data_IF_989509287740
#
_entry.id   IF_989509287740
#
_cell.length_a   1.000
_cell.length_b   1.000
_cell.length_c   1.000
_cell.angle_alpha   90.00
_cell.angle_beta   90.00
_cell.angle_gamma   90.00
#
_symmetry.space_group_name_H-M   'P 1'
#
loop_
_entity.id
_entity.type
_entity.pdbx_description
1 polymer ?
#
# COMPACT_ATOMS: atom_id res chain seq x y z
N UNK A 1 -3.55 -1.72 5.58
CA UNK A 1 -4.03 -0.77 6.74
C UNK A 1 -4.22 0.00 7.32
N UNK A 2 -5.18 0.68 8.65
CA UNK A 2 -6.11 1.60 8.73
C UNK A 2 -6.50 2.55 10.29
N UNK A 3 -6.75 3.19 10.39
CA UNK A 3 -6.89 4.30 11.44
C UNK A 3 -6.35 3.31 12.98
N UNK A 4 -5.59 3.48 13.37
CA UNK A 4 -5.35 2.72 15.09
C UNK A 4 -6.35 2.62 15.90
N UNK A 5 -6.97 1.41 16.29
CA UNK A 5 -7.98 0.60 16.66
C UNK A 5 -8.94 0.25 15.67
N UNK A 6 -8.76 0.00 14.67
CA UNK A 6 -9.83 -0.21 13.88
C UNK A 6 -9.88 -1.89 13.82
N UNK A 7 -11.22 -2.26 13.63
CA UNK A 7 -11.40 -3.33 14.28
C UNK A 7 -10.76 -4.50 12.91
N UNK A 8 -9.83 -5.31 13.43
CA UNK A 8 -9.37 -6.31 12.20
C UNK A 8 -10.21 -6.56 11.27
N UNK A 9 -11.56 -6.85 11.52
CA UNK A 9 -12.53 -7.24 10.39
C UNK A 9 -13.18 -6.73 9.59
N UNK A 10 -13.16 -5.20 9.95
CA UNK A 10 -13.28 -3.99 9.23
C UNK A 10 -12.09 -4.12 8.05
N UNK A 11 -11.32 -3.68 8.44
CA UNK A 11 -10.20 -3.77 7.64
C UNK A 11 -10.14 -5.44 6.69
N UNK A 12 -10.24 -6.20 7.56
CA UNK A 12 -10.29 -7.70 6.20
C UNK A 12 -11.20 -7.11 5.58
N UNK A 13 -12.43 -6.99 5.57
CA UNK A 13 -13.74 -6.95 4.46
C UNK A 13 -13.68 -5.78 3.55
N UNK A 14 -13.12 -4.08 3.90
CA UNK A 14 -12.44 -3.66 3.23
C UNK A 14 -11.16 -3.58 1.97
N UNK A 15 -10.61 -4.70 2.80
CA UNK A 15 -9.49 -4.67 1.74
C UNK A 15 -9.49 -5.86 0.58
N UNK A 16 -10.55 -6.97 1.19
CA UNK A 16 -11.15 -8.10 0.00
C UNK A 16 -11.84 -7.33 -0.72
N UNK A 17 -12.90 -6.23 -0.63
CA UNK A 17 -13.36 -5.30 -1.23
C UNK A 17 -12.66 -4.73 -2.57
N UNK A 18 -11.79 -4.22 -2.29
CA UNK A 18 -10.88 -3.44 -2.88
C UNK A 18 -9.94 -4.26 -4.17
N UNK A 19 -9.60 -5.27 -3.35
CA UNK A 19 -8.75 -6.25 -4.08
C UNK A 19 -10.12 -6.53 -5.44
N UNK A 20 -11.14 -7.08 -5.35
CA UNK A 20 -12.00 -7.40 -6.21
C UNK A 20 -12.13 -6.27 -7.08
N UNK A 21 -12.54 -5.33 -6.55
CA UNK A 21 -12.67 -3.68 -7.54
C UNK A 21 -11.14 -3.81 -8.46
N UNK A 22 -9.79 -4.70 -7.97
CA UNK A 22 -8.27 -3.97 -8.78
C UNK A 22 -9.03 -4.80 -9.53
N UNK A 23 -9.37 -6.10 -9.69
CA UNK A 23 -9.41 -7.31 -10.53
C UNK A 23 -10.32 -6.74 -12.49
N UNK A 24 -10.94 -5.98 -11.73
CA UNK A 24 -11.98 -5.29 -12.85
C UNK A 24 -11.18 -4.60 -14.17
N UNK A 25 -11.71 -5.17 -15.40
CA UNK A 25 -10.60 -5.01 -16.91
C UNK A 25 -10.78 -3.28 -16.76
N UNK A 26 -11.63 -2.58 -16.63
CA UNK A 26 -11.79 -1.20 -16.52
C UNK A 26 -11.00 -0.36 -15.32
N UNK A 27 -11.37 -0.89 -14.08
CA UNK A 27 -10.17 -0.64 -13.24
C UNK A 27 -8.72 -0.58 -13.13
N UNK A 28 -8.74 -1.64 -13.62
CA UNK A 28 -6.83 -2.15 -13.84
C UNK A 28 -6.73 -1.20 -15.25
N UNK A 29 -7.06 -1.45 -16.23
CA UNK A 29 -6.63 -0.35 -17.42
C UNK A 29 -6.32 0.57 -16.75
N UNK A 30 -7.07 1.39 -16.12
CA UNK A 30 -6.66 3.16 -15.26
C UNK A 30 -5.60 2.93 -15.03
N UNK A 31 -5.47 1.85 -13.86
CA UNK A 31 -3.80 1.97 -13.38
C UNK A 31 -3.03 1.77 -14.13
N UNK A 32 -2.86 0.83 -15.28
CA UNK A 32 -1.92 0.12 -15.91
C UNK A 32 -1.40 1.47 -16.92
N UNK A 33 -2.59 1.84 -17.78
CA UNK A 33 -2.29 2.26 -18.79
C UNK A 33 -2.82 3.86 -18.72
N UNK A 34 -3.21 4.54 -18.18
CA UNK A 34 -3.01 6.31 -17.10
C UNK A 34 -2.57 6.42 -16.70
N UNK A 35 -2.06 5.42 -15.41
CA UNK A 35 -1.47 6.07 -14.20
C UNK A 35 0.12 5.71 -14.25
N UNK A 36 0.71 4.87 -15.42
CA UNK A 36 1.67 3.67 -15.78
C UNK A 36 2.09 2.92 -14.41
N UNK A 37 1.17 2.31 -13.18
CA UNK A 37 0.99 1.79 -12.77
C UNK A 37 0.94 0.26 -12.00
N UNK A 38 1.00 -0.40 -11.59
CA UNK A 38 0.85 -2.05 -11.56
C UNK A 38 -0.30 -2.23 -10.34
N UNK A 39 -1.24 -2.82 -10.80
CA UNK A 39 -2.12 -3.75 -9.86
C UNK A 39 -1.34 -5.16 -8.82
N UNK A 40 -1.40 -4.26 -7.67
CA UNK A 40 -0.06 -5.46 -6.80
C UNK A 40 -1.46 -6.47 -5.97
N UNK A 41 -2.43 -5.45 -5.47
CA UNK A 41 -3.33 -6.07 -3.93
C UNK A 41 -2.58 -6.72 -3.02
N UNK A 42 -3.18 -7.78 -2.50
CA UNK A 42 -2.54 -8.62 -1.16
C UNK A 42 -3.24 -8.14 0.11
N UNK A 43 -3.09 -8.50 1.17
CA UNK A 43 -3.76 -8.77 2.60
C UNK A 43 -3.42 -7.19 3.47
N UNK A 44 -4.30 -6.96 4.44
CA UNK A 44 -3.47 -5.71 4.59
C UNK A 44 -2.76 -5.84 5.91
N UNK A 45 -2.18 -7.36 5.70
CA UNK A 45 -0.60 -7.42 6.89
C UNK A 45 0.66 -7.83 6.17
N UNK A 46 0.40 -7.87 4.23
CA UNK A 46 1.35 -7.80 4.07
C UNK A 46 1.56 -6.57 3.44
N UNK A 47 0.91 -5.23 3.31
CA UNK A 47 0.67 -4.29 3.30
C UNK A 47 1.51 -3.56 4.32
N UNK A 48 1.38 -3.86 6.05
CA UNK A 48 1.92 -3.47 7.02
C UNK A 48 2.71 -3.80 6.99
N UNK A 49 3.56 -5.18 6.52
CA UNK A 49 4.78 -5.52 6.32
C UNK A 49 5.93 -5.10 5.17
N UNK A 50 5.48 -4.23 4.00
CA UNK A 50 5.71 -3.65 3.21
C UNK A 50 6.17 -2.42 3.70
N UNK A 51 5.08 -1.31 4.34
CA UNK A 51 5.61 0.00 4.91
C UNK A 51 6.92 -0.26 6.19
N UNK A 52 6.99 -1.47 6.81
CA UNK A 52 7.53 -1.52 7.72
C UNK A 52 8.99 -1.85 7.01
N UNK A 53 8.95 -2.68 6.03
CA UNK A 53 10.40 -2.73 5.55
C UNK A 53 10.76 -1.69 4.33
N UNK A 54 9.93 -0.92 4.20
CA UNK A 54 10.65 0.00 3.53
C UNK A 54 10.86 1.42 4.41
N UNK A 55 9.98 1.50 5.71
CA UNK A 55 11.15 2.69 6.28
C UNK A 55 12.22 1.75 6.75
N UNK A 56 12.22 0.94 7.20
CA UNK A 56 13.73 0.39 7.85
C UNK A 56 14.54 0.36 6.80
N UNK A 57 14.27 0.52 4.85
CA UNK A 57 15.12 0.07 4.26
C UNK A 57 15.95 2.08 3.90
N UNK A 58 14.62 2.63 3.74
CA UNK A 58 14.68 4.21 3.51
C UNK A 58 15.48 5.21 4.66
N UNK A 59 14.90 5.00 5.89
CA UNK A 59 15.39 5.85 6.74
C UNK A 59 16.70 5.98 7.05
N UNK A 60 17.42 5.03 7.35
CA UNK A 60 18.93 4.92 7.21
C UNK A 60 19.56 5.85 6.15
N UNK A 61 19.06 5.62 5.19
CA UNK A 61 19.89 6.39 3.70
C UNK A 61 19.52 8.00 3.78
N UNK A 62 18.24 8.33 4.10
CA UNK A 62 18.00 9.78 4.83
C UNK A 62 18.62 10.52 4.89
N UNK A 63 18.70 9.40 6.94
CA UNK A 63 19.87 10.02 7.10
C UNK A 63 21.10 10.16 7.14
N UNK A 64 21.99 8.72 6.09
CA UNK A 64 23.26 8.78 5.93
C UNK A 64 23.27 10.13 4.55
N UNK A 65 23.19 10.53 4.11
CA UNK A 65 22.95 11.31 2.82
C UNK A 65 22.15 13.30 3.53
N UNK A 66 21.87 13.10 4.46
CA UNK A 66 21.39 14.43 5.29
C UNK A 66 20.28 14.87 4.56
N UNK A 67 19.58 14.38 4.07
CA UNK A 67 18.38 14.76 3.61
C UNK A 67 17.42 15.61 4.53
N UNK A 68 16.86 16.29 4.65
CA UNK A 68 16.20 17.15 5.57
C UNK A 68 14.61 17.95 4.68
N UNK A 69 13.89 17.88 5.38
CA UNK A 69 12.34 18.67 5.03
C UNK A 69 12.91 20.06 5.86
N UNK A 70 12.58 20.81 4.68
CA UNK A 70 12.56 22.18 5.55
C UNK A 70 11.89 22.84 7.20
#
# INVERSE_FOLDING_TARGET
>A
VGPAGLPPELAATASRVFNAVMQQPEVRRVVEQTQAGEVVGGTPEQFAAFITAEHARWAPLIRSVGIRTE
#
